data_IF_433534407559
#
_entry.id   IF_433534407559
#
_cell.length_a   1.000
_cell.length_b   1.000
_cell.length_c   1.000
_cell.angle_alpha   90.00
_cell.angle_beta   90.00
_cell.angle_gamma   90.00
#
_symmetry.space_group_name_H-M   'P 1'
#
loop_
_entity.id
_entity.type
_entity.pdbx_description
1 polymer ?
#
# COMPACT_ATOMS: atom_id res chain seq x y z
N UNK A 1 -27.68 13.84 18.17
CA UNK A 1 -27.39 12.93 16.84
C UNK A 1 -26.44 12.05 17.53
N UNK A 2 -26.85 11.04 17.20
CA UNK A 2 -26.11 9.79 17.76
C UNK A 2 -25.20 9.29 16.51
N UNK A 3 -23.94 9.05 16.79
CA UNK A 3 -23.30 8.39 15.73
C UNK A 3 -23.15 6.88 15.87
N UNK A 4 -24.01 6.15 14.71
CA UNK A 4 -24.10 5.03 14.68
C UNK A 4 -23.67 4.58 13.30
N UNK A 5 -22.35 4.46 12.97
CA UNK A 5 -22.02 3.61 11.83
C UNK A 5 -22.17 1.89 11.70
N UNK A 6 -22.74 1.51 10.75
CA UNK A 6 -23.37 -0.06 10.63
C UNK A 6 -22.93 -0.45 9.02
N UNK A 7 -21.09 -0.98 9.27
CA UNK A 7 -20.78 -1.24 8.50
C UNK A 7 -20.96 -2.99 7.97
N UNK A 8 -20.90 -3.26 7.36
CA UNK A 8 -21.11 -4.63 6.46
C UNK A 8 -20.32 -4.99 5.48
N UNK A 9 -19.02 -5.26 5.34
CA UNK A 9 -18.22 -5.86 4.41
C UNK A 9 -18.34 -7.46 4.40
N UNK A 10 -18.91 -8.17 3.35
CA UNK A 10 -19.13 -9.38 3.12
C UNK A 10 -18.22 -9.71 1.77
N UNK A 11 -17.03 -9.67 1.99
CA UNK A 11 -15.97 -9.91 0.56
C UNK A 11 -15.88 -11.45 0.02
N UNK A 12 -15.77 -11.81 -1.19
CA UNK A 12 -15.44 -13.02 -1.60
C UNK A 12 -14.12 -13.22 -0.87
N UNK A 13 -12.78 -12.52 -0.54
CA UNK A 13 -12.22 -13.27 0.79
C UNK A 13 -12.27 -13.90 1.87
N UNK A 14 -13.53 -13.54 2.61
CA UNK A 14 -14.31 -14.13 3.86
C UNK A 14 -14.41 -15.31 3.48
N UNK A 15 -15.11 -15.61 2.53
CA UNK A 15 -15.40 -17.01 1.60
C UNK A 15 -14.41 -18.55 1.06
N UNK A 16 -13.25 -17.25 0.94
CA UNK A 16 -12.35 -18.21 0.43
C UNK A 16 -11.00 -18.27 1.93
N UNK A 17 -10.63 -17.61 2.54
CA UNK A 17 -10.27 -17.45 4.01
C UNK A 17 -10.49 -16.32 4.64
N UNK A 18 -11.25 -17.53 5.63
CA UNK A 18 -11.83 -16.51 6.82
C UNK A 18 -11.35 -15.64 7.60
N UNK A 19 -9.98 -16.28 7.75
CA UNK A 19 -8.73 -15.49 8.84
C UNK A 19 -8.44 -14.16 8.12
N UNK A 20 -8.26 -13.99 7.01
CA UNK A 20 -8.06 -12.62 6.34
C UNK A 20 -9.20 -11.97 6.55
N UNK A 21 -10.12 -12.47 6.21
CA UNK A 21 -11.66 -11.54 5.94
C UNK A 21 -11.77 -11.00 7.97
N UNK A 22 -11.82 -11.65 9.02
CA UNK A 22 -11.55 -11.31 9.81
C UNK A 22 -10.46 -9.83 10.34
N UNK A 23 -9.42 -10.40 9.63
CA UNK A 23 -8.33 -9.39 9.91
C UNK A 23 -8.90 -7.88 9.45
N UNK A 24 -9.36 -7.85 7.89
CA UNK A 24 -9.93 -6.94 7.38
C UNK A 24 -11.33 -6.46 8.16
N UNK A 25 -11.84 -7.13 8.55
CA UNK A 25 -13.17 -6.61 9.18
C UNK A 25 -12.53 -5.77 10.31
N UNK A 26 -11.71 -6.14 11.11
CA UNK A 26 -11.03 -4.79 12.48
C UNK A 26 -10.44 -4.08 12.09
N UNK A 27 -9.65 -4.12 11.11
CA UNK A 27 -9.36 -3.28 10.31
C UNK A 27 -9.84 -2.03 10.01
N UNK A 28 -10.84 -2.13 9.43
CA UNK A 28 -12.04 -1.53 9.00
C UNK A 28 -12.14 -1.08 9.84
N UNK A 29 -12.98 -1.76 11.35
CA UNK A 29 -13.82 -1.12 12.43
C UNK A 29 -13.08 -0.02 13.10
N UNK A 30 -11.27 -0.32 13.09
CA UNK A 30 -10.23 0.52 13.55
C UNK A 30 -10.07 1.81 13.26
N UNK A 31 -9.88 2.05 11.66
CA UNK A 31 -10.56 2.51 10.89
C UNK A 31 -11.25 4.06 11.13
N UNK A 32 -12.65 3.41 11.11
CA UNK A 32 -13.70 3.95 10.68
C UNK A 32 -14.15 4.31 12.52
N UNK A 33 -13.05 3.89 13.07
CA UNK A 33 -13.07 4.23 14.86
C UNK A 33 -12.60 5.63 14.44
N UNK A 34 -11.36 5.63 14.20
CA UNK A 34 -10.85 6.83 14.30
C UNK A 34 -11.14 8.07 13.54
N UNK A 35 -11.59 7.51 12.06
CA UNK A 35 -13.01 8.71 11.92
C UNK A 35 -13.93 9.68 13.21
N UNK A 36 -14.35 8.56 13.57
CA UNK A 36 -15.08 8.54 14.54
C UNK A 36 -14.37 9.44 16.15
N UNK A 37 -13.66 9.62 16.33
CA UNK A 37 -12.39 10.11 17.43
C UNK A 37 -12.41 11.58 17.14
N UNK A 38 -12.06 11.33 15.64
CA UNK A 38 -11.38 12.87 14.80
C UNK A 38 -12.43 13.45 14.55
N UNK A 39 -13.77 13.43 14.65
CA UNK A 39 -14.45 14.00 14.48
C UNK A 39 -15.30 15.04 15.75
N UNK A 40 -15.56 14.15 17.02
CA UNK A 40 -15.83 13.85 17.94
C UNK A 40 -14.92 15.07 19.10
N UNK A 41 -13.69 15.00 18.86
CA UNK A 41 -12.64 15.72 19.25
C UNK A 41 -12.19 17.11 19.07
N UNK A 42 -13.29 17.18 17.75
CA UNK A 42 -13.42 18.67 16.70
C UNK A 42 -11.67 18.41 15.68
N UNK A 43 -11.32 17.83 15.61
CA UNK A 43 -10.00 17.57 14.76
C UNK A 43 -10.77 17.65 13.33
N UNK A 44 -11.47 17.30 12.86
CA UNK A 44 -12.19 16.91 11.77
C UNK A 44 -13.68 17.26 12.15
N UNK A 45 -14.02 18.51 11.32
CA UNK A 45 -15.37 19.39 11.84
C UNK A 45 -16.66 18.63 10.55
N UNK A 46 -17.59 18.29 11.25
CA UNK A 46 -17.88 17.40 10.23
C UNK A 46 -19.02 17.99 9.00
N UNK A 47 -19.05 17.65 7.99
CA UNK A 47 -19.31 17.68 6.61
C UNK A 47 -18.39 18.64 6.10
N UNK A 48 -17.30 19.10 6.51
CA UNK A 48 -16.13 19.91 5.98
C UNK A 48 -15.55 19.05 4.88
N UNK A 49 -15.09 19.63 4.38
CA UNK A 49 -14.26 19.25 2.75
C UNK A 49 -13.23 18.93 3.38
N UNK A 50 -12.52 18.02 3.94
CA UNK A 50 -11.18 17.76 3.63
C UNK A 50 -10.57 17.20 2.95
N UNK A 51 -9.52 17.57 2.35
CA UNK A 51 -8.40 16.77 1.29
C UNK A 51 -8.69 15.13 1.89
N UNK A 52 -9.16 14.19 1.00
CA UNK A 52 -9.38 12.85 0.92
C UNK A 52 -7.93 11.83 1.17
N UNK A 53 -6.92 12.60 0.77
CA UNK A 53 -5.85 11.98 1.35
C UNK A 53 -5.37 12.11 2.73
N UNK A 54 -5.60 13.13 3.11
CA UNK A 54 -5.26 13.76 4.42
C UNK A 54 -6.48 13.05 5.59
N UNK A 55 -7.51 13.19 5.26
CA UNK A 55 -8.81 12.59 5.89
C UNK A 55 -8.29 10.74 6.30
N UNK A 56 -8.20 9.98 5.34
CA UNK A 56 -8.22 8.66 5.02
C UNK A 56 -6.25 8.24 5.68
N UNK A 57 -5.73 9.38 5.68
CA UNK A 57 -4.32 9.12 5.86
C UNK A 57 -4.17 9.21 7.30
N UNK A 58 -4.24 10.13 7.75
CA UNK A 58 -4.75 10.41 9.24
C UNK A 58 -5.26 8.71 10.29
N UNK A 59 -6.51 8.59 9.35
CA UNK A 59 -7.48 7.45 9.31
C UNK A 59 -6.53 6.03 9.63
N UNK A 60 -5.61 5.70 8.87
CA UNK A 60 -4.70 4.71 8.62
C UNK A 60 -3.49 5.37 9.44
N UNK A 61 -3.36 6.24 9.84
CA UNK A 61 -2.07 6.64 10.30
C UNK A 61 -2.43 6.16 11.90
N UNK A 62 -3.69 6.24 12.40
CA UNK A 62 -3.86 6.13 13.93
C UNK A 62 -4.59 4.71 14.20
N UNK A 63 -5.02 3.95 13.22
CA UNK A 63 -5.54 2.50 13.17
C UNK A 63 -4.56 1.32 13.08
N UNK A 64 -3.59 1.41 12.79
CA UNK A 64 -2.31 0.14 12.41
C UNK A 64 -2.54 -0.77 12.93
N UNK A 65 -3.04 -1.94 12.95
CA UNK A 65 -3.05 -3.22 13.66
C UNK A 65 -2.41 -4.43 12.84
N UNK A 66 -2.08 -5.26 13.72
CA UNK A 66 -1.53 -6.68 13.52
C UNK A 66 -1.72 -7.42 12.75
N UNK A 67 -1.06 -7.83 11.99
CA UNK A 67 -1.58 -8.98 10.64
C UNK A 67 -1.27 -10.35 11.40
N UNK A 68 -1.00 -10.07 12.61
CA UNK A 68 -0.63 -11.88 13.14
C UNK A 68 -2.59 -12.30 13.94
N UNK A 69 -2.04 -13.71 13.99
CA UNK A 69 -3.42 -13.97 14.56
C UNK A 69 -3.88 -13.58 16.51
N UNK A 70 -3.33 -12.49 16.62
CA UNK A 70 -3.80 -11.85 17.68
C UNK A 70 -4.53 -10.64 17.62
N UNK A 71 -4.31 -9.86 16.58
CA UNK A 71 -5.19 -9.07 15.41
C UNK A 71 -5.40 -7.52 16.46
N UNK A 72 -3.65 -6.96 16.70
CA UNK A 72 -3.93 -6.03 17.72
C UNK A 72 -3.82 -4.76 17.29
N UNK A 73 -4.65 -3.85 17.88
CA UNK A 73 -3.92 -2.21 17.78
C UNK A 73 -2.57 -2.08 17.90
N UNK A 74 -1.00 -1.70 16.59
CA UNK A 74 0.09 -1.30 17.21
C UNK A 74 0.24 -0.05 17.73
N UNK A 75 -0.95 0.56 17.53
CA UNK A 75 -0.54 2.04 18.39
C UNK A 75 -0.24 3.24 17.01
N UNK A 76 -0.78 4.19 17.64
CA UNK A 76 -0.56 5.60 16.62
C UNK A 76 0.50 5.64 15.89
N UNK A 77 1.02 6.03 14.41
CA UNK A 77 2.08 6.26 14.25
C UNK A 77 3.47 4.98 13.45
N UNK A 78 2.41 3.80 14.57
CA UNK A 78 3.66 2.60 13.86
C UNK A 78 3.02 2.56 12.20
N UNK A 79 3.96 1.25 11.51
CA UNK A 79 3.76 0.78 10.50
C UNK A 79 2.10 0.16 10.21
N UNK A 80 1.34 0.71 8.98
CA UNK A 80 0.66 -0.08 8.42
C UNK A 80 1.34 -1.13 7.39
N UNK A 81 1.22 -2.63 7.82
CA UNK A 81 1.66 -3.62 7.42
C UNK A 81 1.16 -4.00 6.06
N UNK A 82 -0.01 -4.02 5.86
CA UNK A 82 -0.81 -4.01 4.70
C UNK A 82 -0.40 -2.49 3.58
N UNK A 83 -0.71 -1.43 4.25
CA UNK A 83 -0.48 -0.41 2.88
C UNK A 83 0.94 -0.46 2.96
N UNK A 84 2.00 -0.66 3.77
CA UNK A 84 3.30 -1.10 3.27
C UNK A 84 3.26 -2.01 2.74
N UNK A 85 2.80 -2.93 2.57
CA UNK A 85 3.22 -3.87 1.46
C UNK A 85 2.31 -3.96 0.42
N UNK A 86 1.39 -2.77 0.23
CA UNK A 86 0.73 -2.70 -1.49
C UNK A 86 1.97 -1.53 -1.76
N UNK A 87 2.31 -0.57 -0.99
CA UNK A 87 3.34 0.35 -1.81
C UNK A 87 4.78 -0.47 -2.16
N UNK A 88 4.99 -1.42 -1.33
CA UNK A 88 6.30 -2.48 -2.02
C UNK A 88 5.72 -3.06 -3.34
N UNK A 89 4.81 -2.98 -3.63
CA UNK A 89 4.34 -4.37 -4.61
C UNK A 89 4.48 -2.87 -5.73
N UNK A 90 3.52 -1.86 -5.53
CA UNK A 90 3.77 -0.65 -6.28
C UNK A 90 5.23 -0.40 -6.71
N UNK A 91 5.71 0.15 -6.11
CA UNK A 91 7.17 0.35 -6.01
C UNK A 91 7.97 -0.30 -6.86
N UNK A 92 8.27 -1.83 -6.70
CA UNK A 92 8.76 -2.75 -7.33
C UNK A 92 7.95 -3.05 -8.82
N UNK A 93 6.68 -2.42 -9.29
CA UNK A 93 6.27 -2.02 -10.73
C UNK A 93 6.81 -1.12 -11.26
N UNK A 94 7.62 -0.22 -11.23
CA UNK A 94 7.81 1.27 -11.66
C UNK A 94 9.40 1.51 -11.55
N UNK A 95 9.32 2.31 -12.37
CA UNK A 95 10.71 2.54 -12.70
C UNK A 95 11.55 3.09 -11.13
N UNK A 96 12.81 2.80 -10.76
CA UNK A 96 13.39 3.37 -9.47
C UNK A 96 13.39 4.50 -9.34
N UNK A 97 13.53 5.41 -10.54
CA UNK A 97 13.42 7.31 -10.00
C UNK A 97 11.90 7.92 -9.82
N UNK A 98 12.27 8.35 -8.48
CA UNK A 98 11.03 9.80 -8.71
C UNK A 98 11.10 10.46 -9.30
N UNK A 99 9.79 10.64 -9.62
CA UNK A 99 9.45 12.12 -10.68
C UNK A 99 8.38 13.06 -9.77
N UNK A 100 7.89 12.71 -8.70
CA UNK A 100 6.94 13.52 -7.48
C UNK A 100 5.46 13.19 -8.45
N UNK A 101 5.55 12.40 -9.61
CA UNK A 101 3.88 12.13 -9.01
C UNK A 101 2.96 11.67 -8.12
N UNK A 102 3.63 10.38 -7.69
CA UNK A 102 2.84 9.78 -6.66
C UNK A 102 2.30 10.98 -5.25
N UNK A 103 3.17 11.56 -5.12
CA UNK A 103 2.97 12.87 -4.20
C UNK A 103 1.83 13.85 -4.64
N UNK A 104 2.12 14.50 -6.12
CA UNK A 104 1.52 15.35 -6.54
C UNK A 104 -0.46 14.74 -6.89
N UNK A 105 -0.17 13.47 -7.34
CA UNK A 105 -1.65 12.53 -7.72
C UNK A 105 -2.08 12.73 -6.75
N UNK A 106 -1.88 12.37 -5.19
CA UNK A 106 -2.23 11.46 -4.07
C UNK A 106 -2.97 12.86 -3.49
N UNK A 107 -1.82 14.08 -3.49
CA UNK A 107 -2.54 15.13 -2.80
C UNK A 107 -4.07 15.77 -3.39
N UNK A 108 -3.69 15.82 -4.97
CA UNK A 108 -4.62 16.22 -5.80
C UNK A 108 -6.19 15.32 -5.82
N UNK A 109 -5.66 14.47 -5.24
CA UNK A 109 -7.03 13.15 -5.68
C UNK A 109 -8.27 13.74 -5.02
N UNK A 110 -9.36 13.59 -6.19
CA UNK A 110 -10.78 14.06 -5.85
C UNK A 110 -11.30 12.36 -5.09
N UNK A 111 -10.81 11.33 -5.34
CA UNK A 111 -10.90 9.85 -4.92
C UNK A 111 -9.87 8.82 -4.84
N UNK A 112 -10.21 8.39 -3.71
CA UNK A 112 -8.91 6.96 -3.70
C UNK A 112 -9.19 5.79 -4.22
N UNK A 113 -7.88 5.13 -5.11
CA UNK A 113 -8.34 4.00 -5.27
C UNK A 113 -7.57 3.21 -4.14
N UNK A 114 -7.28 2.11 -4.05
CA UNK A 114 -6.80 0.93 -3.01
C UNK A 114 -5.17 1.67 -2.49
N UNK A 115 -4.55 1.56 -3.84
CA UNK A 115 -2.99 2.58 -3.63
C UNK A 115 -3.24 4.00 -3.46
N UNK A 116 -3.66 4.19 -3.29
CA UNK A 116 -4.58 5.90 -3.08
C UNK A 116 -4.39 6.01 -1.38
N UNK A 117 -4.87 4.84 -0.73
CA UNK A 117 -5.12 4.92 0.36
C UNK A 117 -3.95 4.91 1.17
N UNK A 118 -3.04 3.58 0.63
CA UNK A 118 -2.22 3.53 0.61
C UNK A 118 -1.12 4.37 0.51
N UNK A 119 -0.68 5.19 -0.21
CA UNK A 119 -0.01 6.51 -0.53
C UNK A 119 -0.52 7.73 0.28
N UNK A 120 -1.60 7.85 0.91
CA UNK A 120 -2.17 9.13 1.94
C UNK A 120 -1.89 8.65 3.23
N UNK A 121 -1.40 7.29 3.60
CA UNK A 121 -0.73 6.71 4.47
C UNK A 121 0.52 7.15 4.43
N UNK A 122 1.23 6.65 3.78
CA UNK A 122 2.80 6.66 3.46
C UNK A 122 3.22 8.43 3.26
N UNK A 123 1.95 9.38 3.05
CA UNK A 123 2.49 10.83 3.00
C UNK A 123 2.44 11.09 4.47
N UNK A 124 0.95 10.75 4.92
CA UNK A 124 0.41 11.06 6.58
C UNK A 124 1.94 10.63 7.63
N UNK A 125 2.39 9.58 7.02
CA UNK A 125 3.10 8.75 8.38
C UNK A 125 4.27 9.74 7.73
N UNK A 126 5.07 9.96 6.52
CA UNK A 126 6.30 10.54 6.46
C UNK A 126 6.30 12.07 7.46
N UNK A 127 5.27 12.76 6.60
CA UNK A 127 5.16 14.02 7.24
C UNK A 127 4.90 13.82 8.71
N UNK A 128 4.11 13.55 9.01
CA UNK A 128 3.94 13.07 10.77
C UNK A 128 5.36 12.60 11.54
N UNK A 129 6.26 12.28 10.85
CA UNK A 129 7.66 11.82 11.37
C UNK A 129 8.43 12.52 11.31
N UNK A 130 8.63 13.31 10.00
CA UNK A 130 9.96 14.01 9.30
C UNK A 130 9.58 15.40 9.04
N UNK A 131 8.02 16.22 9.15
CA UNK A 131 7.81 17.42 8.46
C UNK A 131 6.59 17.91 9.91
N UNK A 132 7.08 17.54 10.85
CA UNK A 132 6.29 17.80 11.99
C UNK A 132 5.53 19.10 12.29
N UNK A 133 6.72 20.03 11.95
CA UNK A 133 6.19 21.03 12.81
C UNK A 133 4.61 21.56 11.53
N UNK A 134 5.43 21.53 10.02
CA UNK A 134 4.84 22.01 8.75
C UNK A 134 3.47 21.10 8.82
N UNK A 135 3.41 19.73 8.97
CA UNK A 135 2.25 18.98 9.15
C UNK A 135 1.19 19.01 10.46
N UNK A 136 1.55 19.92 11.15
CA UNK A 136 0.77 20.20 12.44
C UNK A 136 0.52 20.97 12.22
N UNK A 137 0.94 22.21 11.58
CA UNK A 137 0.36 23.25 10.86
C UNK A 137 -0.60 23.49 9.75
N UNK A 138 -0.52 22.82 9.10
CA UNK A 138 -1.35 22.00 7.89
C UNK A 138 -2.70 21.57 8.52
N UNK A 139 -2.54 20.43 9.53
CA UNK A 139 -3.77 20.02 10.37
C UNK A 139 -4.73 20.99 10.82
N UNK A 140 -3.60 22.07 11.74
CA UNK A 140 -4.63 22.98 12.34
C UNK A 140 -5.27 24.12 11.39
N UNK A 141 -4.39 24.36 10.06
CA UNK A 141 -5.35 24.80 9.13
C UNK A 141 -6.65 24.56 8.30
N UNK A 142 -6.29 23.41 8.11
CA UNK A 142 -7.60 22.67 7.30
C UNK A 142 -8.52 21.95 8.51
N UNK A 143 -8.20 21.95 10.03
CA UNK A 143 -9.11 22.03 11.20
C UNK A 143 -10.24 22.73 11.12
N UNK A 144 -9.88 24.17 10.41
CA UNK A 144 -10.50 25.43 10.87
C UNK A 144 -11.45 25.15 9.60
N UNK A 145 -11.97 24.60 8.43
CA UNK A 145 -12.96 24.77 8.10
C UNK A 145 -14.12 24.11 8.63
N UNK A 146 -15.12 25.25 8.47
CA UNK A 146 -16.34 24.53 8.57
C UNK A 146 -17.26 23.71 7.92
N UNK A 147 -18.70 23.16 8.71
CA UNK A 147 -19.47 22.70 7.65
C UNK A 147 -19.22 23.14 6.06
N UNK A 148 -19.41 22.28 5.42
CA UNK A 148 -19.66 23.17 3.66
C UNK A 148 -18.41 23.55 3.23
N UNK A 149 -17.26 23.84 4.09
CA UNK A 149 -16.20 24.50 3.52
C UNK A 149 -14.87 23.72 3.35
N UNK A 150 -14.09 24.34 2.10
CA UNK A 150 -13.23 23.24 1.50
C UNK A 150 -13.14 23.52 0.19
N UNK A 151 -12.33 23.10 -0.95
CA UNK A 151 -12.57 23.15 -2.16
C UNK A 151 -13.16 21.75 -2.92
N UNK A 152 -14.49 21.84 -3.17
CA UNK A 152 -15.17 20.92 -4.13
C UNK A 152 -15.02 21.01 -5.76
N UNK A 153 -14.17 22.08 -6.06
CA UNK A 153 -13.83 21.87 -7.66
C UNK A 153 -13.17 20.45 -8.33
N UNK A 154 -13.88 20.02 -8.39
CA UNK A 154 -13.34 18.44 -8.97
C UNK A 154 -13.05 18.92 -10.37
N UNK A 155 -12.03 19.08 -11.11
CA UNK A 155 -11.61 19.18 -12.32
C UNK A 155 -10.85 17.81 -13.18
N UNK A 156 -11.31 17.68 -14.69
CA UNK A 156 -10.77 16.69 -15.53
C UNK A 156 -8.88 16.52 -14.88
N UNK A 157 -8.79 15.50 -14.65
CA UNK A 157 -9.04 13.26 -14.88
C UNK A 157 -9.62 13.53 -13.21
N UNK A 158 -10.30 14.17 -12.53
CA UNK A 158 -10.64 13.93 -11.08
C UNK A 158 -9.88 14.11 -9.89
N UNK A 159 -9.02 15.93 -10.52
CA UNK A 159 -8.14 16.47 -8.94
C UNK A 159 -9.01 17.83 -8.58
N UNK A 160 -8.69 18.02 -7.52
CA UNK A 160 -9.20 19.47 -6.71
C UNK A 160 -8.11 20.17 -6.55
N UNK A 161 -7.60 21.28 -7.54
CA UNK A 161 -6.44 21.93 -7.42
C UNK A 161 -6.22 22.95 -6.27
N UNK A 162 -7.33 23.16 -5.65
CA UNK A 162 -6.97 23.98 -4.09
C UNK A 162 -6.26 22.89 -3.09
N UNK A 163 -6.44 21.53 -3.10
CA UNK A 163 -5.79 20.95 -2.04
C UNK A 163 -4.34 21.14 -2.85
N UNK A 164 -3.88 21.14 -3.95
CA UNK A 164 -2.67 21.37 -4.11
C UNK A 164 -2.08 22.60 -3.63
N UNK A 165 -2.86 23.50 -4.24
CA UNK A 165 -2.30 25.17 -3.45
C UNK A 165 -2.34 25.25 -1.96
N UNK A 166 -3.52 24.37 -1.05
CA UNK A 166 -3.17 24.73 0.25
C UNK A 166 -2.02 23.90 0.87
N UNK A 167 -1.53 22.39 0.06
CA UNK A 167 -0.32 21.53 0.49
C UNK A 167 0.84 22.39 0.12
N UNK A 168 1.33 22.34 -0.99
CA UNK A 168 2.16 23.74 -1.69
C UNK A 168 2.35 24.73 -0.65
N UNK A 169 1.90 25.43 0.32
CA UNK A 169 1.66 26.55 0.83
C UNK A 169 2.31 26.22 2.36
N UNK A 170 2.37 24.69 2.52
CA UNK A 170 2.56 24.23 3.76
C UNK A 170 4.19 23.15 3.60
N UNK A 171 4.25 22.87 2.09
CA UNK A 171 5.06 21.80 2.38
C UNK A 171 6.19 22.18 1.19
N UNK A 172 5.86 23.33 0.06
CA UNK A 172 6.10 23.44 -1.02
C UNK A 172 5.87 22.84 -2.49
N UNK A 173 6.39 22.88 -3.45
CA UNK A 173 6.38 22.38 -4.68
C UNK A 173 7.14 21.72 -5.27
N UNK A 174 8.37 21.10 -4.50
CA UNK A 174 9.57 20.48 -4.65
C UNK A 174 8.70 18.65 -4.54
N UNK A 175 8.26 18.28 -5.39
CA UNK A 175 7.44 16.88 -4.93
C UNK A 175 8.44 15.66 -5.23
N UNK A 176 9.32 15.95 -6.23
CA UNK A 176 10.33 15.03 -6.57
C UNK A 176 11.57 14.67 -5.12
N UNK A 177 11.81 16.01 -4.64
CA UNK A 177 12.82 15.48 -3.74
C UNK A 177 11.82 15.30 -2.19
N UNK A 178 10.28 15.77 -2.11
CA UNK A 178 9.63 15.12 -1.02
C UNK A 178 8.85 13.55 -1.68
N UNK A 179 9.38 12.97 -2.97
CA UNK A 179 8.79 11.66 -2.49
C UNK A 179 9.89 11.02 -2.47
N UNK A 180 11.32 11.34 -3.00
CA UNK A 180 12.57 10.28 -2.59
C UNK A 180 13.12 10.42 -1.48
N UNK A 181 12.57 11.65 -0.29
CA UNK A 181 12.70 11.61 0.63
C UNK A 181 11.67 10.84 1.55
N UNK A 182 10.48 10.44 0.98
CA UNK A 182 8.99 9.11 1.64
C UNK A 182 9.61 7.99 1.10
N UNK A 183 10.33 7.79 -0.08
CA UNK A 183 10.60 6.45 -0.10
C UNK A 183 11.92 6.02 1.32
N UNK A 184 12.90 6.86 0.78
CA UNK A 184 13.63 6.77 1.62
C UNK A 184 13.60 6.46 3.12
N UNK A 185 12.26 7.31 3.82
CA UNK A 185 11.59 7.06 4.74
C UNK A 185 10.87 5.75 5.43
N UNK A 186 10.34 5.16 4.19
CA UNK A 186 9.63 4.04 3.96
C UNK A 186 10.62 3.10 3.76
N UNK A 187 11.50 2.96 3.19
CA UNK A 187 12.76 1.94 3.69
C UNK A 187 13.26 1.39 4.87
N UNK A 188 12.76 2.48 5.87
CA UNK A 188 13.95 2.55 7.11
C UNK A 188 12.87 2.17 8.22
N UNK A 189 11.44 1.67 7.84
CA UNK A 189 10.96 1.36 9.06
C UNK A 189 10.95 0.22 9.37
N UNK A 190 10.35 -0.58 10.34
CA UNK A 190 10.33 -1.76 10.89
C UNK A 190 9.05 -2.42 10.01
N UNK A 191 9.21 -3.00 8.50
CA UNK A 191 8.26 -3.82 7.94
C UNK A 191 8.24 -4.95 8.48
N UNK A 192 6.99 -5.85 8.66
CA UNK A 192 6.97 -7.33 8.95
C UNK A 192 5.91 -7.76 7.20
N UNK A 193 6.44 -8.41 6.45
CA UNK A 193 5.31 -8.76 5.83
C UNK A 193 4.23 -9.18 5.71
N UNK A 194 3.22 -9.02 5.75
CA UNK A 194 1.83 -10.23 6.35
C UNK A 194 1.26 -10.91 6.07
N UNK A 195 2.14 -11.35 4.79
CA UNK A 195 1.81 -12.66 4.89
C UNK A 195 2.67 -13.61 4.62
N UNK A 196 4.11 -13.18 4.75
CA UNK A 196 5.02 -14.03 5.36
C UNK A 196 5.05 -15.58 5.58
N UNK A 197 4.11 -15.77 6.34
CA UNK A 197 3.64 -16.87 7.26
C UNK A 197 2.82 -17.84 6.37
N UNK A 198 2.18 -16.98 5.30
CA UNK A 198 1.30 -17.80 4.63
C UNK A 198 1.80 -18.39 3.60
N UNK A 199 1.09 -19.60 3.05
CA UNK A 199 1.67 -20.55 1.96
C UNK A 199 2.40 -19.50 0.73
N UNK A 200 3.27 -19.91 0.31
CA UNK A 200 3.88 -19.68 -1.04
C UNK A 200 4.34 -20.34 -2.26
N UNK A 201 4.30 -20.19 -3.19
CA UNK A 201 4.25 -20.70 -4.71
C UNK A 201 5.92 -20.39 -5.25
N UNK A 202 6.73 -21.39 -5.79
CA UNK A 202 7.95 -21.03 -6.29
C UNK A 202 7.94 -21.51 -8.04
N UNK A 203 7.81 -20.43 -9.27
CA UNK A 203 7.48 -21.03 -10.47
C UNK A 203 9.08 -20.92 -10.51
N UNK A 204 10.05 -21.71 -11.42
CA UNK A 204 11.05 -22.42 -12.07
C UNK A 204 10.86 -22.52 -13.41
N UNK A 205 11.85 -22.02 -14.05
CA UNK A 205 12.05 -22.47 -15.46
C UNK A 205 13.36 -22.80 -15.96
N UNK A 206 13.86 -23.90 -16.40
CA UNK A 206 15.03 -24.48 -16.88
C UNK A 206 14.95 -24.63 -18.04
N UNK A 207 15.81 -24.02 -19.01
CA UNK A 207 16.01 -24.43 -20.34
C UNK A 207 17.44 -24.70 -20.84
N UNK A 208 17.29 -25.79 -21.47
CA UNK A 208 18.04 -26.78 -21.02
C UNK A 208 19.28 -26.45 -22.43
N UNK A 209 20.80 -26.48 -22.33
CA UNK A 209 21.86 -26.22 -23.02
C UNK A 209 21.71 -24.84 -22.85
N UNK A 210 21.15 -23.71 -22.21
CA UNK A 210 21.89 -22.44 -22.21
C UNK A 210 23.01 -22.37 -20.65
N UNK A 211 23.77 -21.40 -20.75
CA UNK A 211 24.77 -21.10 -20.15
C UNK A 211 24.39 -20.07 -18.83
N UNK A 212 22.80 -19.95 -18.81
CA UNK A 212 21.96 -19.56 -17.62
C UNK A 212 20.75 -20.04 -17.98
N UNK A 213 20.38 -21.47 -18.38
CA UNK A 213 19.29 -22.10 -18.38
C UNK A 213 17.84 -21.69 -16.90
N UNK A 214 18.65 -21.26 -15.93
CA UNK A 214 17.93 -21.52 -14.48
C UNK A 214 16.97 -20.24 -13.89
N UNK A 215 15.82 -19.77 -14.49
CA UNK A 215 15.32 -18.66 -13.58
C UNK A 215 14.37 -19.17 -12.48
N UNK A 216 14.04 -18.42 -11.73
CA UNK A 216 13.04 -18.93 -10.61
C UNK A 216 12.60 -17.82 -9.40
N UNK A 217 11.22 -17.72 -9.35
CA UNK A 217 10.53 -16.20 -8.76
C UNK A 217 9.31 -16.95 -7.65
N UNK A 218 9.16 -16.39 -6.66
CA UNK A 218 8.28 -16.08 -6.24
C UNK A 218 7.25 -15.74 -5.73
N UNK A 219 5.57 -16.59 -5.32
CA UNK A 219 4.34 -15.81 -5.68
C UNK A 219 3.75 -16.17 -4.51
N UNK A 220 2.75 -15.34 -4.04
CA UNK A 220 1.35 -15.92 -3.14
C UNK A 220 0.61 -16.92 -3.55
N UNK A 221 0.05 -17.03 -5.27
CA UNK A 221 -0.67 -17.24 -5.72
C UNK A 221 -0.74 -18.28 -6.70
N UNK A 222 -0.78 -19.62 -6.99
CA UNK A 222 -0.64 -19.93 -8.61
C UNK A 222 -1.18 -19.79 -9.44
N UNK A 223 -1.62 -18.63 -10.20
CA UNK A 223 -2.41 -17.68 -11.15
C UNK A 223 -1.55 -16.66 -11.13
N UNK A 224 -0.83 -16.09 -10.60
CA UNK A 224 0.37 -15.13 -10.65
C UNK A 224 1.49 -15.75 -10.91
N UNK A 225 1.83 -16.57 -10.43
CA UNK A 225 2.95 -17.96 -10.74
C UNK A 225 2.92 -17.99 -12.19
N UNK A 226 1.89 -18.93 -12.49
CA UNK A 226 1.55 -18.99 -14.27
C UNK A 226 1.70 -18.27 -15.02
N UNK A 227 1.25 -16.46 -14.46
CA UNK A 227 1.32 -15.53 -15.67
C UNK A 227 3.01 -15.65 -15.92
N UNK A 228 3.33 -15.40 -14.47
CA UNK A 228 4.81 -15.06 -14.85
C UNK A 228 5.46 -16.13 -15.43
N UNK A 229 5.29 -17.64 -15.37
CA UNK A 229 5.57 -18.43 -16.13
C UNK A 229 5.67 -18.37 -17.75
N UNK A 230 3.94 -17.54 -17.98
CA UNK A 230 3.71 -17.42 -19.62
C UNK A 230 4.33 -16.68 -19.99
N UNK A 231 4.71 -15.20 -18.93
CA UNK A 231 5.25 -14.10 -19.90
C UNK A 231 6.89 -14.59 -20.35
N UNK A 232 7.93 -14.98 -19.46
CA UNK A 232 9.02 -15.62 -19.12
C UNK A 232 8.99 -16.91 -20.67
N UNK A 233 8.23 -17.40 -20.70
CA UNK A 233 8.18 -18.66 -21.89
C UNK A 233 7.98 -17.70 -23.15
N UNK A 234 7.16 -16.97 -23.36
CA UNK A 234 6.86 -15.87 -24.63
C UNK A 234 8.19 -15.27 -25.12
N UNK A 235 9.05 -14.92 -24.14
CA UNK A 235 9.97 -13.95 -24.47
C UNK A 235 11.07 -14.51 -24.94
N UNK A 236 11.15 -16.37 -24.62
CA UNK A 236 12.06 -17.30 -25.18
C UNK A 236 12.49 -17.53 -26.75
N UNK A 237 13.48 -17.48 -27.20
CA UNK A 237 13.28 -18.17 -29.00
C UNK A 237 12.71 -19.31 -28.83
N UNK A 238 11.89 -20.07 -30.30
CA UNK A 238 11.54 -20.65 -30.25
C UNK A 238 12.29 -22.22 -29.98
N UNK A 239 13.51 -22.03 -30.34
CA UNK A 239 14.38 -23.35 -30.18
C UNK A 239 14.39 -23.50 -28.50
N UNK A 240 14.53 -21.80 -27.78
CA UNK A 240 14.83 -22.17 -26.14
C UNK A 240 13.47 -22.77 -25.72
N UNK A 241 11.95 -22.34 -25.98
CA UNK A 241 10.91 -22.28 -25.48
C UNK A 241 10.82 -24.31 -25.57
N UNK A 242 10.94 -24.70 -26.78
CA UNK A 242 10.87 -26.18 -26.78
C UNK A 242 12.27 -27.38 -25.99
N UNK A 243 13.32 -26.00 -25.75
CA UNK A 243 14.07 -26.84 -24.94
C UNK A 243 14.08 -26.18 -23.26
N UNK A 244 12.69 -25.77 -23.29
CA UNK A 244 12.34 -25.43 -22.05
C UNK A 244 11.27 -26.01 -20.88
N UNK A 245 11.60 -25.88 -19.48
CA UNK A 245 10.69 -26.61 -18.90
C UNK A 245 10.38 -25.90 -17.12
N UNK A 246 9.12 -25.68 -17.76
CA UNK A 246 8.25 -24.95 -16.45
C UNK A 246 7.53 -25.69 -15.59
N UNK A 247 8.03 -25.48 -13.85
CA UNK A 247 7.68 -26.27 -13.15
C UNK A 247 7.09 -25.70 -11.59
N UNK A 248 6.30 -25.91 -10.77
CA UNK A 248 5.90 -25.03 -9.33
C UNK A 248 5.66 -25.92 -8.91
N UNK A 249 6.10 -24.53 -7.34
CA UNK A 249 6.64 -25.88 -6.48
C UNK A 249 5.80 -24.93 -5.49
N UNK A 250 4.50 -25.46 -4.41
CA UNK A 250 4.50 -24.98 -3.01
C UNK A 250 5.14 -25.13 -2.14
N UNK A 251 5.09 -23.97 -0.99
CA UNK A 251 6.20 -24.36 0.26
C UNK A 251 5.48 -23.41 1.17
N UNK A 252 4.96 -23.96 2.56
CA UNK A 252 4.38 -23.45 3.67
C UNK A 252 4.67 -21.93 3.80
N UNK A 253 5.91 -21.36 3.96
CA UNK A 253 5.92 -19.70 4.32
C UNK A 253 6.77 -19.88 3.10
N UNK A 254 7.30 -17.87 3.28
CA UNK A 254 8.24 -17.21 2.15
C UNK A 254 9.70 -17.62 2.60
N UNK A 255 9.75 -17.83 4.10
CA UNK A 255 11.39 -18.07 3.95
C UNK A 255 11.62 -19.26 3.76
N UNK A 256 11.09 -20.64 3.20
CA UNK A 256 11.46 -21.75 2.60
C UNK A 256 10.82 -21.75 1.06
N UNK A 257 10.25 -20.65 0.54
CA UNK A 257 10.32 -20.76 -0.72
C UNK A 257 11.62 -19.94 -1.09
N UNK A 258 11.93 -19.14 -0.13
CA UNK A 258 13.15 -18.27 -0.77
C UNK A 258 14.59 -19.26 -0.61
N UNK A 259 14.54 -19.83 0.42
CA UNK A 259 15.79 -20.46 0.63
C UNK A 259 15.74 -21.88 -0.73
N UNK A 260 14.74 -22.57 -1.04
CA UNK A 260 14.54 -23.34 -1.93
C UNK A 260 14.67 -22.84 -3.71
N UNK A 261 14.29 -21.39 -3.79
CA UNK A 261 14.62 -20.77 -5.02
C UNK A 261 16.10 -20.65 -5.25
N UNK A 262 16.80 -19.88 -4.49
CA UNK A 262 18.30 -19.98 -4.15
C UNK A 262 19.25 -20.65 -4.84
N UNK A 263 18.64 -22.28 -3.89
CA UNK A 263 19.58 -23.24 -4.23
C UNK A 263 19.24 -23.63 -5.29
N UNK A 264 17.92 -23.56 -6.32
CA UNK A 264 17.55 -24.40 -7.19
C UNK A 264 17.93 -23.59 -8.22
N UNK A 265 18.52 -22.40 -8.36
CA UNK A 265 18.86 -21.60 -9.32
C UNK A 265 20.70 -21.98 -9.58
N UNK A 266 20.97 -22.04 -8.08
CA UNK A 266 22.71 -22.08 -8.02
C UNK A 266 23.26 -23.76 -7.95
N UNK A 267 22.24 -24.55 -8.14
CA UNK A 267 22.20 -25.87 -8.21
C UNK A 267 22.62 -26.54 -9.71
N UNK A 268 22.17 -25.91 -10.33
CA UNK A 268 22.70 -25.66 -12.07
C UNK A 268 24.07 -25.79 -12.92
#
# INVERSE_FOLDING_TARGET
VTNRVSMYEVGDLQLVRPDLGVQQAVATIAHEGVHQVLHNVGVQQRLSVWPIWLSEGLAEFFAPTSTDERLRWQGAGHVNDMRMFELEQYFKARPADSDGELIEATVQAARLTSTGYSTSWALTHYLAKNERVAFHSYVREISQLGPLEGDLRIVRPGVVPGNKAAFEKHFGADYREMETRLVAHLNRQPYTDPFAASPHYVAMIEVAGARRGRDANIFRTTELAEKWQRETLAALTDEQRDAARATLRRFANKAAAQQFAVLWVRGG
#
